data_IF_249661574230
#
_entry.id   IF_249661574230
#
_cell.length_a   1.000
_cell.length_b   1.000
_cell.length_c   1.000
_cell.angle_alpha   90.00
_cell.angle_beta   90.00
_cell.angle_gamma   90.00
#
_symmetry.space_group_name_H-M   'P 1'
#
loop_
_entity.id
_entity.type
_entity.pdbx_description
1 polymer ?
#
# COMPACT_ATOMS: atom_id res chain seq x y z
N UNK A 1 48.47 -40.25 -46.73
CA UNK A 1 47.50 -39.25 -45.56
C UNK A 1 46.02 -38.60 -46.45
N UNK A 2 45.88 -39.45 -47.57
CA UNK A 2 44.94 -39.58 -48.40
C UNK A 2 43.54 -39.58 -47.55
N UNK A 3 43.27 -40.54 -46.59
CA UNK A 3 42.26 -40.68 -45.77
C UNK A 3 42.20 -40.08 -44.99
N UNK A 4 42.56 -39.28 -44.17
CA UNK A 4 42.49 -38.05 -42.92
C UNK A 4 42.58 -37.23 -43.89
N UNK A 5 42.79 -36.47 -44.64
CA UNK A 5 42.68 -35.46 -45.67
C UNK A 5 41.18 -35.45 -46.34
N UNK A 6 40.73 -36.70 -46.81
CA UNK A 6 39.33 -37.14 -47.45
C UNK A 6 38.28 -36.83 -46.05
N UNK A 7 38.38 -37.82 -44.96
CA UNK A 7 37.74 -37.41 -43.99
C UNK A 7 37.38 -35.90 -43.14
N UNK A 8 38.84 -35.40 -43.08
CA UNK A 8 38.46 -33.62 -42.85
C UNK A 8 37.86 -32.56 -43.90
N UNK A 9 38.24 -33.13 -44.87
CA UNK A 9 37.82 -32.25 -46.27
C UNK A 9 36.58 -32.31 -46.10
N UNK A 10 35.57 -34.16 -46.11
CA UNK A 10 34.24 -34.27 -46.62
C UNK A 10 33.31 -33.20 -44.80
N UNK A 11 34.17 -33.36 -43.84
CA UNK A 11 33.00 -32.55 -42.35
C UNK A 11 33.83 -31.53 -42.63
N UNK A 12 34.46 -30.66 -43.34
CA UNK A 12 34.66 -29.25 -43.08
C UNK A 12 33.04 -28.47 -43.19
N UNK A 13 32.54 -28.80 -44.86
CA UNK A 13 31.31 -27.54 -44.57
C UNK A 13 30.33 -28.08 -43.69
N UNK A 14 30.60 -28.67 -42.48
CA UNK A 14 29.65 -29.30 -41.79
C UNK A 14 30.24 -28.75 -40.58
N UNK A 15 30.91 -28.30 -40.23
CA UNK A 15 32.08 -27.93 -39.31
C UNK A 15 31.52 -26.77 -38.58
N UNK A 16 30.23 -25.80 -39.20
CA UNK A 16 29.64 -24.70 -39.15
C UNK A 16 30.32 -23.38 -38.79
N UNK A 17 30.45 -22.42 -37.96
CA UNK A 17 31.31 -21.09 -37.85
C UNK A 17 32.44 -21.71 -37.65
N UNK A 18 32.70 -22.57 -37.07
CA UNK A 18 34.33 -23.08 -36.72
C UNK A 18 34.93 -23.50 -36.90
N UNK A 19 34.56 -23.66 -38.56
CA UNK A 19 35.01 -24.50 -39.68
C UNK A 19 36.72 -23.81 -40.18
N UNK A 20 37.02 -22.76 -40.15
CA UNK A 20 38.36 -22.20 -39.85
C UNK A 20 39.04 -23.02 -39.17
N UNK A 21 38.90 -23.34 -37.75
CA UNK A 21 40.42 -24.00 -37.05
C UNK A 21 40.91 -24.95 -37.97
N UNK A 22 40.34 -25.83 -38.60
CA UNK A 22 40.94 -27.16 -38.70
C UNK A 22 41.30 -26.84 -40.71
N UNK A 23 41.08 -25.78 -41.13
CA UNK A 23 41.79 -25.29 -42.53
C UNK A 23 43.51 -25.76 -42.62
N UNK A 24 44.55 -25.36 -41.35
CA UNK A 24 45.73 -25.61 -41.61
C UNK A 24 45.94 -27.03 -41.54
N UNK A 25 45.21 -27.64 -40.75
CA UNK A 25 45.35 -28.94 -40.78
C UNK A 25 45.28 -29.85 -42.14
N UNK A 26 44.48 -29.41 -42.52
CA UNK A 26 43.62 -30.28 -43.86
C UNK A 26 44.88 -29.37 -45.40
N UNK A 27 44.99 -28.85 -44.98
CA UNK A 27 46.48 -28.01 -45.82
C UNK A 27 47.48 -28.97 -45.46
N UNK A 28 48.09 -28.50 -44.35
CA UNK A 28 49.11 -29.46 -44.53
C UNK A 28 49.39 -31.44 -44.18
N UNK A 29 47.76 -31.69 -44.27
CA UNK A 29 47.58 -33.07 -44.54
C UNK A 29 47.76 -33.44 -46.53
N UNK A 30 47.23 -32.32 -46.97
CA UNK A 30 47.80 -32.31 -48.37
C UNK A 30 48.97 -32.06 -48.89
N UNK A 31 49.98 -31.15 -48.42
CA UNK A 31 50.86 -30.90 -48.50
C UNK A 31 51.82 -32.25 -48.44
N UNK A 32 51.92 -32.97 -46.92
CA UNK A 32 52.49 -33.39 -46.71
C UNK A 32 52.23 -34.98 -47.23
N UNK A 33 51.52 -35.23 -48.17
CA UNK A 33 50.45 -36.33 -48.73
C UNK A 33 51.71 -37.90 -49.24
N UNK A 34 52.63 -37.54 -49.75
CA UNK A 34 53.45 -38.16 -50.29
C UNK A 34 54.88 -37.89 -49.94
N UNK A 35 55.18 -37.46 -48.51
CA UNK A 35 56.40 -37.03 -47.86
C UNK A 35 56.93 -38.19 -46.39
N UNK A 36 56.20 -39.49 -46.65
CA UNK A 36 56.53 -40.66 -45.99
C UNK A 36 56.59 -40.37 -44.33
N UNK A 37 57.37 -41.07 -43.41
CA UNK A 37 57.26 -41.25 -42.14
C UNK A 37 57.35 -39.15 -41.34
N UNK A 38 58.32 -38.87 -41.94
CA UNK A 38 58.54 -37.04 -41.57
C UNK A 38 57.21 -36.47 -41.97
N UNK A 39 56.48 -36.48 -43.15
CA UNK A 39 55.35 -35.80 -43.58
C UNK A 39 54.16 -36.09 -42.62
N UNK A 40 54.14 -37.58 -42.33
CA UNK A 40 53.35 -37.99 -41.28
C UNK A 40 53.40 -37.31 -40.26
N UNK A 41 54.37 -37.33 -39.46
CA UNK A 41 54.60 -36.54 -37.98
C UNK A 41 54.37 -35.07 -38.16
N UNK A 42 54.65 -34.17 -39.15
CA UNK A 42 53.99 -33.04 -39.22
C UNK A 42 52.71 -32.99 -38.97
N UNK A 43 52.22 -33.63 -40.20
CA UNK A 43 50.88 -33.27 -40.70
C UNK A 43 49.68 -33.68 -39.29
N UNK A 44 50.18 -35.01 -38.60
CA UNK A 44 49.14 -35.49 -37.21
C UNK A 44 49.10 -34.47 -36.34
N UNK A 45 50.84 -33.68 -36.12
CA UNK A 45 50.50 -32.30 -34.78
C UNK A 45 49.28 -31.93 -35.00
N UNK A 46 49.62 -31.31 -36.85
CA UNK A 46 48.78 -30.08 -37.29
C UNK A 46 47.00 -30.46 -36.84
N UNK A 47 46.90 -31.72 -37.26
CA UNK A 47 45.57 -32.54 -37.08
C UNK A 47 45.04 -32.09 -35.32
N UNK A 48 45.75 -32.42 -34.50
CA UNK A 48 45.45 -32.75 -33.21
C UNK A 48 45.55 -31.29 -32.97
N UNK A 49 46.35 -29.89 -33.47
CA UNK A 49 45.91 -28.65 -33.17
C UNK A 49 44.76 -27.76 -33.47
N UNK A 50 44.52 -28.27 -35.31
CA UNK A 50 43.23 -27.46 -35.36
C UNK A 50 42.02 -28.84 -34.64
N UNK A 51 42.18 -29.40 -34.40
CA UNK A 51 40.79 -30.64 -33.54
C UNK A 51 40.84 -29.76 -32.33
N UNK A 52 41.99 -29.71 -31.77
CA UNK A 52 41.85 -29.36 -30.07
C UNK A 52 41.14 -27.69 -30.16
N UNK A 53 41.93 -26.68 -31.80
CA UNK A 53 40.92 -25.54 -31.67
C UNK A 53 39.62 -25.61 -32.31
N UNK A 54 39.06 -26.15 -32.55
CA UNK A 54 37.32 -26.56 -33.24
C UNK A 54 37.01 -26.36 -32.39
N UNK A 55 37.46 -27.73 -31.18
CA UNK A 55 36.59 -28.28 -29.96
C UNK A 55 36.51 -27.26 -29.15
N UNK A 56 37.85 -26.18 -28.61
CA UNK A 56 37.59 -25.14 -27.71
C UNK A 56 36.81 -24.30 -28.42
N UNK A 57 36.92 -23.79 -29.65
CA UNK A 57 35.60 -23.00 -30.20
C UNK A 57 34.22 -23.35 -30.07
N UNK A 58 33.76 -24.58 -30.47
CA UNK A 58 32.59 -25.06 -29.92
C UNK A 58 31.96 -24.88 -28.63
N UNK A 59 32.75 -25.20 -27.69
CA UNK A 59 33.08 -25.53 -26.16
C UNK A 59 32.37 -23.80 -26.02
N UNK A 60 33.51 -22.53 -26.45
CA UNK A 60 33.13 -21.36 -26.05
C UNK A 60 31.64 -20.69 -26.43
N UNK A 61 31.21 -21.37 -27.78
CA UNK A 61 29.84 -21.23 -28.06
C UNK A 61 28.54 -21.34 -27.32
N UNK A 62 29.29 -23.36 -27.07
CA UNK A 62 28.30 -23.50 -26.12
C UNK A 62 28.03 -23.08 -24.85
N UNK A 63 28.67 -22.67 -24.80
CA UNK A 63 29.00 -21.45 -23.00
C UNK A 63 28.33 -20.21 -23.16
N UNK A 64 28.41 -19.61 -24.57
CA UNK A 64 27.62 -18.05 -24.64
C UNK A 64 26.36 -18.46 -24.59
N UNK A 65 25.77 -19.75 -25.27
CA UNK A 65 24.11 -19.61 -25.34
C UNK A 65 23.74 -20.54 -23.63
N UNK A 66 24.61 -21.14 -23.10
CA UNK A 66 24.35 -22.37 -21.88
C UNK A 66 23.98 -21.06 -20.61
N UNK A 67 24.90 -20.00 -20.72
CA UNK A 67 25.36 -19.17 -19.74
C UNK A 67 23.89 -17.72 -19.25
N UNK A 68 23.56 -17.39 -20.25
CA UNK A 68 21.91 -16.59 -20.06
C UNK A 68 21.07 -17.88 -19.21
N UNK A 69 21.09 -19.17 -19.99
CA UNK A 69 19.75 -19.73 -19.77
C UNK A 69 20.09 -19.98 -18.21
N UNK A 70 21.41 -20.43 -17.87
CA UNK A 70 21.82 -20.89 -16.39
C UNK A 70 21.78 -19.88 -15.41
N UNK A 71 21.93 -18.12 -15.74
CA UNK A 71 22.19 -17.58 -15.19
C UNK A 71 20.13 -16.97 -14.56
N UNK A 72 19.57 -17.09 -15.53
CA UNK A 72 18.11 -16.54 -15.94
C UNK A 72 17.56 -17.50 -14.44
N UNK A 73 17.80 -19.23 -14.85
CA UNK A 73 16.86 -19.91 -14.00
C UNK A 73 17.43 -20.13 -12.56
N UNK A 74 19.16 -19.94 -12.26
CA UNK A 74 19.66 -19.15 -10.52
C UNK A 74 18.66 -18.18 -10.23
N UNK A 75 18.91 -17.26 -11.09
CA UNK A 75 17.42 -15.68 -10.73
C UNK A 75 16.13 -16.03 -10.31
N UNK A 76 15.25 -17.21 -10.93
CA UNK A 76 14.58 -17.42 -11.01
C UNK A 76 13.93 -18.57 -9.44
N UNK A 77 15.20 -18.85 -9.11
CA UNK A 77 14.86 -19.45 -7.83
C UNK A 77 15.23 -18.66 -6.58
N UNK A 78 16.47 -17.60 -6.68
CA UNK A 78 15.73 -16.61 -6.13
C UNK A 78 14.99 -15.54 -5.85
N UNK A 79 14.28 -15.62 -7.01
CA UNK A 79 13.02 -14.42 -6.97
C UNK A 79 11.86 -15.48 -6.36
N UNK A 80 11.94 -17.00 -6.40
CA UNK A 80 10.97 -17.46 -5.72
C UNK A 80 11.34 -17.31 -4.47
N UNK A 81 12.28 -17.72 -3.93
CA UNK A 81 12.36 -17.71 -2.57
C UNK A 81 11.94 -16.03 -2.01
N UNK A 82 12.73 -15.00 -2.50
CA UNK A 82 12.46 -13.79 -2.20
C UNK A 82 10.80 -13.52 -2.14
N UNK A 83 10.05 -13.72 -2.96
CA UNK A 83 8.60 -13.85 -3.22
C UNK A 83 7.73 -14.70 -2.14
N UNK A 84 8.33 -15.86 -2.08
CA UNK A 84 7.72 -16.50 -0.62
C UNK A 84 8.03 -15.56 0.60
N UNK A 85 9.18 -15.60 0.91
CA UNK A 85 9.22 -14.55 2.13
C UNK A 85 8.36 -13.45 2.64
N UNK A 86 7.93 -12.86 1.15
CA UNK A 86 6.58 -11.43 1.00
C UNK A 86 5.98 -11.96 2.01
N UNK A 87 5.36 -13.60 1.38
CA UNK A 87 3.96 -13.89 1.71
C UNK A 87 3.68 -14.56 3.06
N UNK A 88 4.34 -15.01 3.67
CA UNK A 88 5.13 -15.59 5.02
C UNK A 88 5.07 -14.22 6.49
N UNK A 89 5.15 -13.17 6.13
CA UNK A 89 5.44 -11.85 6.96
C UNK A 89 3.56 -11.58 6.72
N UNK A 90 2.95 -12.39 7.21
CA UNK A 90 1.38 -12.25 7.12
C UNK A 90 0.86 -12.28 8.86
N UNK A 91 1.64 -12.07 9.67
CA UNK A 91 1.36 -12.32 11.32
C UNK A 91 0.94 -10.34 11.81
N UNK A 92 -0.16 -11.06 12.46
CA UNK A 92 -0.97 -9.65 12.70
C UNK A 92 -0.64 -8.49 13.85
N UNK A 93 0.18 -7.59 13.68
CA UNK A 93 0.22 -6.34 14.42
C UNK A 93 1.10 -5.05 14.41
N UNK A 94 1.05 -4.71 13.69
CA UNK A 94 2.12 -3.42 13.49
C UNK A 94 3.08 -3.22 12.42
N UNK A 95 2.69 -4.07 11.27
CA UNK A 95 3.05 -3.69 10.03
C UNK A 95 2.97 -2.30 8.78
N UNK A 96 3.83 -1.67 8.76
CA UNK A 96 4.01 -0.74 7.45
C UNK A 96 3.34 -1.63 6.30
N UNK A 97 2.28 -1.38 5.56
CA UNK A 97 2.18 -1.75 4.43
C UNK A 97 3.01 -1.55 3.42
N UNK A 98 2.95 -0.40 3.59
CA UNK A 98 3.91 0.84 2.06
C UNK A 98 5.32 -0.23 2.00
N UNK A 99 6.00 -0.70 3.28
CA UNK A 99 7.20 -1.33 3.17
C UNK A 99 6.64 -2.87 2.44
N UNK A 100 5.35 -3.28 2.59
CA UNK A 100 4.90 -4.45 1.68
C UNK A 100 4.64 -4.60 -0.15
N UNK A 101 4.06 -3.22 -0.24
CA UNK A 101 3.99 -2.64 -1.21
C UNK A 101 5.73 -2.50 -2.24
N UNK A 102 6.18 -1.51 -1.47
CA UNK A 102 7.07 -1.37 -1.91
C UNK A 102 8.36 -2.63 -2.60
N UNK A 103 8.21 -3.68 -1.69
CA UNK A 103 8.99 -5.04 -1.36
C UNK A 103 8.91 -5.90 -3.29
N UNK A 104 7.34 -5.85 -3.19
CA UNK A 104 6.48 -6.69 -4.18
C UNK A 104 6.87 -5.76 -5.46
N UNK A 105 6.98 -4.31 -5.57
CA UNK A 105 7.69 -3.58 -6.57
C UNK A 105 9.20 -3.78 -6.91
N UNK A 106 9.81 -4.02 -6.00
CA UNK A 106 11.13 -4.25 -6.08
C UNK A 106 11.63 -5.88 -6.94
N UNK A 107 11.12 -7.03 -6.87
CA UNK A 107 11.27 -7.77 -7.13
C UNK A 107 10.41 -8.37 -8.44
N UNK A 108 9.39 -7.10 -8.46
CA UNK A 108 8.96 -7.30 -10.05
C UNK A 108 9.94 -6.63 -11.15
N UNK A 109 10.30 -5.38 -10.25
CA UNK A 109 11.47 -4.81 -11.35
C UNK A 109 12.50 -6.00 -11.20
N UNK A 110 13.31 -6.12 -10.48
CA UNK A 110 14.30 -7.74 -10.53
C UNK A 110 13.87 -8.64 -11.59
N UNK A 111 12.73 -9.08 -11.63
CA UNK A 111 12.13 -9.89 -12.26
C UNK A 111 12.18 -9.66 -14.17
N UNK A 112 11.72 -8.61 -14.02
CA UNK A 112 11.60 -7.61 -15.54
C UNK A 112 13.53 -7.42 -15.94
N UNK A 113 14.57 -7.07 -15.37
CA UNK A 113 15.72 -7.03 -15.42
C UNK A 113 16.40 -8.24 -15.54
N UNK A 114 16.25 -9.22 -15.19
CA UNK A 114 16.73 -11.06 -14.87
C UNK A 114 16.12 -11.20 -16.85
N UNK A 115 14.71 -10.91 -16.79
CA UNK A 115 14.30 -11.16 -18.01
C UNK A 115 15.37 -10.55 -19.46
N UNK A 116 15.19 -9.48 -18.96
CA UNK A 116 15.90 -8.35 -19.93
C UNK A 116 17.10 -8.80 -20.36
N UNK A 117 18.25 -8.96 -19.08
CA UNK A 117 19.50 -9.77 -18.89
C UNK A 117 19.78 -10.78 -19.86
N UNK A 118 18.83 -11.85 -19.76
CA UNK A 118 18.64 -13.02 -20.39
C UNK A 118 18.50 -12.75 -21.74
N UNK A 119 17.65 -12.17 -22.22
CA UNK A 119 17.40 -12.08 -24.02
C UNK A 119 18.71 -11.32 -24.52
N UNK A 120 18.96 -10.24 -24.02
CA UNK A 120 20.71 -10.06 -24.05
C UNK A 120 21.32 -10.57 -24.63
N UNK A 121 21.44 -11.47 -23.48
CA UNK A 121 22.82 -12.95 -23.17
C UNK A 121 22.13 -13.39 -24.57
N UNK A 122 21.23 -14.13 -24.98
CA UNK A 122 20.46 -14.98 -25.97
C UNK A 122 20.77 -14.22 -27.73
N UNK A 123 20.30 -12.42 -27.62
CA UNK A 123 20.52 -11.73 -28.83
C UNK A 123 22.36 -12.27 -29.18
N UNK A 124 23.02 -11.65 -28.12
CA UNK A 124 24.12 -11.82 -28.53
C UNK A 124 24.79 -13.13 -28.69
N UNK A 125 24.45 -14.14 -28.34
CA UNK A 125 24.94 -15.51 -29.07
C UNK A 125 23.82 -16.15 -30.35
N UNK A 126 23.16 -14.98 -30.60
CA UNK A 126 22.50 -15.50 -31.95
C UNK A 126 23.39 -16.40 -33.00
N UNK A 127 24.20 -15.87 -34.02
CA UNK A 127 25.12 -16.90 -34.43
C UNK A 127 25.91 -18.46 -33.82
N UNK A 128 26.27 -18.16 -32.68
CA UNK A 128 26.13 -19.09 -31.80
C UNK A 128 25.19 -20.38 -31.96
N UNK A 129 23.83 -19.49 -31.62
CA UNK A 129 22.53 -20.52 -31.69
C UNK A 129 22.46 -21.00 -33.18
N UNK A 130 22.72 -20.05 -33.73
CA UNK A 130 22.39 -21.07 -35.79
C UNK A 130 23.17 -22.02 -36.06
N UNK A 131 24.80 -22.65 -35.00
CA UNK A 131 25.23 -23.46 -35.17
C UNK A 131 25.32 -24.72 -34.26
N UNK A 132 24.44 -24.65 -33.25
CA UNK A 132 23.74 -25.65 -32.68
C UNK A 132 22.55 -26.78 -33.48
N UNK A 133 22.83 -27.70 -33.41
CA UNK A 133 21.81 -29.02 -33.76
C UNK A 133 20.09 -28.56 -33.67
N UNK A 134 19.59 -29.34 -34.81
CA UNK A 134 18.11 -28.56 -34.97
C UNK A 134 17.23 -28.70 -33.22
N UNK A 135 17.47 -29.58 -32.54
CA UNK A 135 16.54 -30.03 -31.16
C UNK A 135 17.60 -29.13 -30.36
N UNK A 136 18.58 -29.17 -30.36
CA UNK A 136 18.98 -27.43 -29.52
C UNK A 136 18.67 -26.39 -29.79
N UNK A 137 18.54 -25.81 -30.88
CA UNK A 137 18.11 -24.68 -31.64
C UNK A 137 16.71 -24.43 -31.11
N UNK A 138 16.13 -25.54 -31.49
CA UNK A 138 14.28 -25.67 -31.43
C UNK A 138 14.02 -24.98 -29.66
N UNK A 139 15.09 -25.96 -29.20
CA UNK A 139 15.00 -25.66 -27.24
C UNK A 139 14.85 -24.02 -27.10
N UNK A 140 16.16 -23.75 -27.27
CA UNK A 140 16.71 -22.10 -27.23
C UNK A 140 15.00 -21.17 -27.68
N UNK A 141 14.70 -21.53 -28.98
CA UNK A 141 13.51 -20.89 -29.28
C UNK A 141 12.37 -20.66 -28.68
N UNK A 142 12.07 -22.19 -28.42
CA UNK A 142 11.00 -22.39 -27.13
C UNK A 142 10.94 -21.61 -25.42
N UNK A 143 12.79 -21.46 -25.58
CA UNK A 143 12.39 -20.67 -23.85
C UNK A 143 12.73 -19.40 -24.15
N UNK A 144 12.49 -19.13 -25.38
CA UNK A 144 12.80 -17.12 -25.66
C UNK A 144 11.25 -17.03 -25.80
N UNK A 145 10.53 -18.31 -26.04
CA UNK A 145 9.08 -17.45 -26.34
C UNK A 145 8.53 -17.91 -25.20
N UNK A 146 8.89 -18.29 -24.51
CA UNK A 146 8.52 -18.84 -22.72
C UNK A 146 8.52 -17.75 -22.12
N UNK A 147 9.61 -17.41 -22.05
CA UNK A 147 9.91 -16.01 -20.96
C UNK A 147 9.76 -14.68 -21.39
N UNK A 148 9.14 -15.01 -22.84
CA UNK A 148 8.74 -13.40 -23.34
C UNK A 148 6.53 -13.96 -22.76
N UNK A 149 6.09 -15.23 -23.10
CA UNK A 149 5.09 -15.28 -23.08
C UNK A 149 4.70 -14.78 -21.50
N UNK A 150 5.57 -15.39 -20.36
CA UNK A 150 5.33 -15.37 -19.22
C UNK A 150 5.75 -13.45 -18.64
N UNK A 151 6.93 -12.85 -18.84
CA UNK A 151 7.16 -11.48 -18.91
C UNK A 151 5.91 -10.95 -19.88
N UNK A 152 5.25 -10.83 -20.05
CA UNK A 152 3.75 -10.16 -20.74
C UNK A 152 2.88 -10.47 -19.64
N UNK A 153 2.54 -11.67 -19.83
CA UNK A 153 1.09 -12.03 -18.75
C UNK A 153 1.72 -11.80 -17.16
N UNK A 154 2.72 -11.21 -16.33
CA UNK A 154 3.29 -11.27 -15.25
C UNK A 154 3.42 -9.31 -15.21
N UNK A 155 3.47 -8.83 -16.24
CA UNK A 155 2.91 -7.26 -16.75
C UNK A 155 1.66 -6.86 -16.47
N UNK A 156 0.79 -7.89 -17.26
CA UNK A 156 -0.45 -7.86 -16.95
C UNK A 156 -1.52 -8.20 -16.01
N UNK A 157 -0.81 -8.73 -15.02
CA UNK A 157 -1.36 -9.72 -13.64
C UNK A 157 -0.97 -8.34 -12.79
N UNK A 158 -0.16 -7.59 -13.22
CA UNK A 158 0.85 -6.68 -12.03
C UNK A 158 -0.34 -5.27 -12.32
N UNK A 159 -0.57 -4.88 -13.36
CA UNK A 159 -1.22 -3.76 -13.73
C UNK A 159 -3.35 -3.99 -13.08
N UNK A 160 -3.54 -5.20 -13.34
CA UNK A 160 -4.44 -5.38 -13.16
C UNK A 160 -4.17 -5.53 -10.93
N UNK A 161 -3.60 -6.18 -10.35
CA UNK A 161 -3.17 -6.03 -9.22
C UNK A 161 -3.20 -4.67 -8.49
N UNK A 162 -2.32 -3.89 -9.18
CA UNK A 162 -2.16 -2.16 -9.40
C UNK A 162 -3.86 -1.59 -9.12
N UNK A 163 -4.67 -1.65 -10.20
CA UNK A 163 -5.93 -0.98 -10.33
C UNK A 163 -6.49 -1.63 -8.96
N UNK A 164 -6.42 -2.65 -8.77
CA UNK A 164 -7.66 -3.30 -7.79
C UNK A 164 -7.32 -2.83 -6.14
N UNK A 165 -5.95 -2.80 -6.26
CA UNK A 165 -5.17 -2.18 -5.00
C UNK A 165 -5.98 -0.66 -4.49
N UNK A 166 -5.52 0.57 -5.46
CA UNK A 166 -6.10 1.57 -6.10
C UNK A 166 -7.95 1.94 -5.66
N UNK A 167 -8.35 0.79 -6.54
CA UNK A 167 -9.95 0.82 -6.10
C UNK A 167 -10.13 0.72 -4.58
N UNK A 168 -9.95 -0.80 -3.98
CA UNK A 168 -9.53 -0.89 -2.39
C UNK A 168 -9.62 0.28 -2.05
N UNK A 169 -8.02 1.16 -1.95
CA UNK A 169 -7.66 2.02 -1.15
C UNK A 169 -8.99 3.43 -1.50
N UNK A 170 -9.07 3.84 -3.01
CA UNK A 170 -10.36 5.13 -3.09
C UNK A 170 -12.01 4.38 -1.87
N UNK A 171 -11.88 2.96 -2.08
CA UNK A 171 -13.31 2.29 -1.25
C UNK A 171 -13.30 2.52 0.22
N UNK A 172 -11.87 2.04 0.62
CA UNK A 172 -11.68 2.90 2.41
C UNK A 172 -12.13 4.21 2.22
N UNK A 173 -11.14 4.82 1.84
CA UNK A 173 -10.78 6.39 2.16
C UNK A 173 -12.72 7.19 2.16
N UNK A 174 -13.65 6.67 0.68
CA UNK A 174 -14.91 7.43 1.41
C UNK A 174 -15.09 6.77 2.01
N UNK A 175 -15.09 5.53 2.88
CA UNK A 175 -15.84 4.93 3.85
C UNK A 175 -15.79 5.20 4.90
N UNK A 176 -14.58 5.95 5.03
CA UNK A 176 -13.97 6.51 6.61
C UNK A 176 -14.39 7.99 6.41
N UNK A 177 -14.50 8.77 5.19
CA UNK A 177 -14.67 10.28 5.07
C UNK A 177 -16.42 9.96 5.26
N UNK A 178 -16.84 9.37 4.93
CA UNK A 178 -18.37 9.40 5.05
C UNK A 178 -18.89 8.75 6.41
N UNK A 179 -17.91 7.88 7.44
CA UNK A 179 -18.16 7.58 8.60
C UNK A 179 -18.03 8.72 9.32
N UNK A 180 -16.91 9.78 9.03
CA UNK A 180 -16.82 10.67 9.92
C UNK A 180 -17.38 12.18 9.43
N UNK A 181 -18.66 11.85 8.37
CA UNK A 181 -19.48 13.28 8.40
C UNK A 181 -21.07 12.45 9.20
N UNK A 182 -20.85 11.28 9.05
CA UNK A 182 -22.47 10.46 10.34
C UNK A 182 -21.92 10.97 11.91
N UNK A 183 -20.57 10.99 12.11
CA UNK A 183 -20.66 10.76 13.38
C UNK A 183 -20.56 12.13 13.53
N UNK A 184 -19.96 13.27 13.06
CA UNK A 184 -20.17 14.44 13.34
C UNK A 184 -21.48 14.77 13.24
N UNK A 185 -22.55 14.69 12.07
CA UNK A 185 -23.99 14.89 12.01
C UNK A 185 -24.30 14.44 13.34
N UNK A 186 -24.40 13.34 13.94
CA UNK A 186 -24.77 12.81 15.09
C UNK A 186 -24.60 13.63 16.45
N UNK A 187 -23.01 13.86 16.59
CA UNK A 187 -23.01 14.59 17.60
C UNK A 187 -23.51 16.26 17.40
N UNK A 188 -23.81 16.92 16.43
CA UNK A 188 -24.29 18.05 16.25
C UNK A 188 -25.86 18.32 16.97
N UNK A 189 -26.67 16.64 16.57
CA UNK A 189 -27.99 16.49 16.46
C UNK A 189 -28.09 16.15 18.27
N UNK A 190 -27.07 15.19 18.64
CA UNK A 190 -27.08 15.06 20.38
C UNK A 190 -27.32 16.81 21.23
N UNK A 191 -25.83 17.08 20.69
CA UNK A 191 -25.97 18.11 21.44
C UNK A 191 -26.72 19.37 21.14
N UNK A 192 -27.11 19.47 19.85
CA UNK A 192 -28.54 20.77 19.75
C UNK A 192 -29.60 20.12 20.38
N UNK A 193 -29.89 18.63 20.73
CA UNK A 193 -30.90 18.63 21.39
C UNK A 193 -31.02 18.67 22.90
N UNK A 194 -29.99 18.51 23.26
CA UNK A 194 -29.40 18.89 25.04
C UNK A 194 -29.38 20.04 25.18
N UNK A 195 -29.18 21.02 24.40
CA UNK A 195 -29.20 22.11 24.77
C UNK A 195 -30.32 23.07 24.48
N UNK A 196 -30.96 22.72 23.90
CA UNK A 196 -32.68 22.88 23.68
C UNK A 196 -33.45 21.99 25.47
N UNK A 197 -32.78 20.94 25.56
CA UNK A 197 -33.96 20.50 26.67
C UNK A 197 -33.11 20.95 28.13
N UNK A 198 -31.77 21.62 28.20
CA UNK A 198 -31.50 22.33 29.04
C UNK A 198 -32.42 23.99 29.03
N UNK A 199 -32.33 24.44 28.15
CA UNK A 199 -32.92 25.40 27.58
C UNK A 199 -34.20 25.77 28.29
N UNK A 200 -34.93 24.58 28.04
CA UNK A 200 -36.24 24.55 28.44
C UNK A 200 -36.35 24.16 29.85
N UNK A 201 -36.04 23.64 30.32
CA UNK A 201 -35.61 23.27 31.84
C UNK A 201 -35.47 24.88 32.65
N UNK A 202 -34.26 25.41 31.72
CA UNK A 202 -33.98 26.83 32.23
C UNK A 202 -35.40 27.89 32.49
N UNK A 203 -35.81 27.62 31.26
CA UNK A 203 -36.96 28.62 31.30
C UNK A 203 -38.28 28.53 32.13
N UNK A 204 -38.18 27.02 32.51
CA UNK A 204 -39.75 26.37 33.19
C UNK A 204 -38.94 27.11 34.78
N UNK A 205 -37.95 26.83 35.21
CA UNK A 205 -37.23 27.55 35.95
C UNK A 205 -37.72 28.92 36.37
N UNK A 206 -37.35 29.31 35.47
CA UNK A 206 -37.27 31.23 35.53
C UNK A 206 -38.68 31.60 35.68
N UNK A 207 -40.04 31.19 35.08
CA UNK A 207 -41.24 31.42 35.09
C UNK A 207 -41.78 30.77 36.23
N UNK A 208 -41.18 29.95 36.71
CA UNK A 208 -41.35 29.45 38.64
C UNK A 208 -40.57 30.67 39.13
N UNK A 209 -39.79 30.73 39.65
CA UNK A 209 -39.33 32.27 39.95
C UNK A 209 -40.55 33.36 39.70
N UNK A 210 -40.04 33.68 38.31
CA UNK A 210 -41.39 34.64 37.97
C UNK A 210 -42.85 34.73 39.01
N UNK A 211 -43.31 33.82 38.69
CA UNK A 211 -44.57 33.51 39.66
C UNK A 211 -44.44 33.69 41.51
N UNK A 212 -43.06 33.39 41.68
CA UNK A 212 -43.12 33.37 43.00
C UNK A 212 -42.76 35.00 43.36
N UNK A 213 -42.09 35.57 42.61
CA UNK A 213 -42.00 36.55 42.67
C UNK A 213 -43.52 37.65 42.60
N UNK A 214 -44.10 37.44 42.01
CA UNK A 214 -45.29 38.10 41.65
C UNK A 214 -46.68 37.60 43.11
N UNK A 215 -46.11 36.40 43.39
CA UNK A 215 -47.13 36.07 44.37
C UNK A 215 -46.65 36.91 45.74
N UNK A 216 -45.60 37.05 46.19
CA UNK A 216 -44.57 37.42 47.31
C UNK A 216 -45.02 38.94 47.11
N UNK A 217 -44.66 40.16 46.09
CA UNK A 217 -45.08 41.17 45.58
C UNK A 217 -46.65 41.24 46.51
N UNK A 218 -47.84 40.57 45.54
CA UNK A 218 -48.54 40.68 46.43
C UNK A 218 -49.21 40.07 47.55
N UNK A 219 -48.28 39.56 48.27
CA UNK A 219 -48.37 39.27 50.22
C UNK A 219 -48.01 40.46 50.40
N UNK A 220 -46.96 41.11 50.36
CA UNK A 220 -46.56 42.24 50.72
C UNK A 220 -47.61 43.30 50.56
N UNK A 221 -47.85 43.78 49.44
CA UNK A 221 -49.12 44.82 49.19
C UNK A 221 -50.34 44.49 50.05
N UNK A 222 -50.44 43.35 50.46
CA UNK A 222 -51.56 43.27 51.49
C UNK A 222 -51.44 43.14 52.95
N UNK A 223 -50.49 43.05 52.72
CA UNK A 223 -49.81 43.29 54.31
C UNK A 223 -49.92 44.81 54.54
N UNK A 224 -49.39 45.42 53.35
CA UNK A 224 -49.35 46.82 53.74
C UNK A 224 -50.86 47.65 53.79
N UNK A 225 -51.46 46.90 52.99
CA UNK A 225 -53.28 47.35 53.49
C UNK A 225 -53.41 47.03 55.01
N UNK A 226 -53.41 45.74 55.30
CA UNK A 226 -53.60 45.35 56.51
C UNK A 226 -52.70 46.35 58.18
N UNK A 227 -51.59 47.12 57.41
CA UNK A 227 -51.53 48.04 58.35
C UNK A 227 -51.78 49.17 58.25
N UNK A 228 -51.65 49.51 57.12
CA UNK A 228 -52.35 50.88 56.95
C UNK A 228 -54.25 50.86 57.52
N UNK A 229 -54.94 50.11 57.26
CA UNK A 229 -56.21 49.61 58.00
C UNK A 229 -56.11 49.56 59.84
N UNK A 230 -55.15 48.76 60.37
CA UNK A 230 -55.11 48.95 61.81
C UNK A 230 -54.39 50.48 61.88
N UNK A 231 -53.51 50.93 61.43
CA UNK A 231 -53.32 52.31 61.71
C UNK A 231 -54.24 53.29 61.73
N UNK A 232 -55.35 53.22 60.75
CA UNK A 232 -56.61 53.90 60.92
C UNK A 232 -57.48 53.30 62.26
N UNK A 233 -57.81 52.45 62.58
CA UNK A 233 -58.71 51.75 63.83
C UNK A 233 -57.94 52.52 64.82
N UNK A 234 -56.58 52.30 64.83
CA UNK A 234 -55.76 52.94 66.29
C UNK A 234 -56.05 54.45 66.28
N UNK A 235 -56.51 55.18 65.41
CA UNK A 235 -56.28 56.47 65.65
C UNK A 235 -57.47 56.40 65.86
N UNK A 236 -58.64 56.12 65.18
CA UNK A 236 -60.01 56.35 65.53
C UNK A 236 -60.00 56.12 66.66
N UNK A 237 -59.52 55.28 67.72
CA UNK A 237 -59.93 54.59 69.02
C UNK A 237 -59.18 55.89 70.20
N UNK A 238 -57.68 56.43 69.45
CA UNK A 238 -57.29 57.18 70.33
C UNK A 238 -58.12 58.65 70.20
N UNK A 239 -58.52 59.28 69.17
CA UNK A 239 -59.62 60.18 68.91
C UNK A 239 -60.63 60.11 69.49
N UNK A 240 -61.10 58.89 69.85
CA UNK A 240 -62.49 58.74 70.38
C UNK A 240 -62.18 58.80 72.25
N UNK A 241 -61.06 58.22 72.43
CA UNK A 241 -60.45 58.13 73.83
C UNK A 241 -60.30 59.91 74.53
N UNK A 242 -59.57 60.41 73.58
CA UNK A 242 -59.62 61.96 73.49
C UNK A 242 -60.57 63.22 73.77
N UNK A 243 -61.54 62.33 72.88
CA UNK A 243 -62.54 63.77 72.55
C UNK A 243 -63.52 63.37 73.41
N UNK A 244 -64.40 62.05 73.11
CA UNK A 244 -65.24 61.94 73.92
C UNK A 244 -65.53 60.85 75.80
N UNK A 245 -64.06 60.51 75.90
CA UNK A 245 -63.95 59.60 77.14
C UNK A 245 -63.53 60.15 78.26
N UNK A 246 -62.14 61.17 77.97
CA UNK A 246 -61.35 61.93 78.74
C UNK A 246 -62.33 63.01 79.62
N UNK A 247 -62.89 64.02 78.11
CA UNK A 247 -63.75 65.00 78.95
C UNK A 247 -64.99 64.32 79.53
N UNK A 248 -65.53 63.24 79.19
CA UNK A 248 -66.20 62.73 80.51
C UNK A 248 -66.14 62.76 81.46
N UNK A 249 -64.66 61.69 81.84
CA UNK A 249 -63.97 61.48 83.10
C UNK A 249 -63.53 63.19 84.29
N UNK A 250 -63.45 63.96 83.15
CA UNK A 250 -63.45 65.57 83.79
C UNK A 250 -64.11 66.28 84.20
N UNK A 251 -65.84 65.38 83.87
CA UNK A 251 -66.83 66.13 84.35
C UNK A 251 -67.32 64.94 85.61
N UNK A 252 -67.37 64.18 86.04
CA UNK A 252 -67.52 63.31 87.27
C UNK A 252 -66.86 63.98 88.38
N UNK A 253 -65.21 64.40 88.17
CA UNK A 253 -64.91 64.95 89.69
C UNK A 253 -65.32 66.16 90.18
N UNK A 254 -66.99 66.91 89.34
CA UNK A 254 -67.28 68.19 89.63
C UNK A 254 -68.70 68.01 89.72
N UNK A 255 -69.25 66.82 91.00
CA UNK A 255 -70.21 67.25 91.45
C UNK A 255 -69.69 66.98 92.76
N UNK A 256 -70.06 68.05 93.85
CA UNK A 256 -70.13 68.21 95.18
C UNK A 256 -71.46 67.59 95.47
N UNK A 257 -71.58 66.23 96.47
CA UNK A 257 -72.57 66.09 97.40
C UNK A 257 -72.90 66.74 98.59
N UNK A 258 -73.85 67.59 98.21
CA UNK A 258 -74.07 68.21 99.57
C UNK A 258 -74.66 67.26 100.90
#
# INVERSE_FOLDING_TARGET
MGFLSGVLSNIYNHLGQHKGEITEAIDTLKQNKHAGKKGFNVAIVKVVEGVRGYNESVRKSNKKVSDPINTLKEQMEELKKSVSEINTNNSVQGHDFTTKKERVDKELKKCTDNARGFYFGIHNADADILDLNNNCKTKVDYAVIAVEHETKRLDELHKQAEYDFGDVESAIYQRLANLKNKVNDQICREVNSLINDLKSLVRNILEKLNQIKQTLETCVNNLDEWIEAAKQVVAAAETRIDKDILPMIGKQEKKPEE
#
